data_IF_769079500962
#
_entry.id   IF_769079500962
#
_cell.length_a   1.000
_cell.length_b   1.000
_cell.length_c   1.000
_cell.angle_alpha   90.00
_cell.angle_beta   90.00
_cell.angle_gamma   90.00
#
_symmetry.space_group_name_H-M   'P 1'
#
loop_
_entity.id
_entity.type
_entity.pdbx_description
1 polymer ?
#
# COMPACT_ATOMS: atom_id res chain seq x y z
N UNK A 1 -34.98 9.40 91.69
CA UNK A 1 -35.73 9.95 90.57
C UNK A 1 -34.81 9.90 89.45
N UNK A 2 -35.83 8.86 88.70
CA UNK A 2 -35.41 8.16 87.14
C UNK A 2 -36.12 8.91 85.89
N UNK A 3 -35.22 9.20 85.39
CA UNK A 3 -35.93 10.02 83.76
C UNK A 3 -35.46 9.12 82.97
N UNK A 4 -36.93 8.85 82.20
CA UNK A 4 -36.88 8.38 81.07
C UNK A 4 -37.26 8.97 79.96
N UNK A 5 -36.13 9.00 78.96
CA UNK A 5 -36.11 9.22 77.70
C UNK A 5 -36.57 8.62 76.70
N UNK A 6 -37.93 8.49 76.72
CA UNK A 6 -38.31 7.94 75.06
C UNK A 6 -38.11 8.50 74.05
N UNK A 7 -37.13 7.37 73.37
CA UNK A 7 -36.35 7.72 72.15
C UNK A 7 -37.78 7.37 70.44
N UNK A 8 -38.35 8.21 69.75
CA UNK A 8 -39.11 8.05 68.63
C UNK A 8 -38.53 7.40 67.53
N UNK A 9 -37.96 6.59 66.96
CA UNK A 9 -37.53 5.76 65.73
C UNK A 9 -38.45 6.36 64.79
N UNK A 10 -37.91 8.03 63.65
CA UNK A 10 -38.66 7.68 62.68
C UNK A 10 -38.60 7.06 61.54
N UNK A 11 -39.07 6.01 60.91
CA UNK A 11 -38.24 5.39 59.55
C UNK A 11 -38.76 5.88 58.41
N UNK A 12 -37.82 7.05 58.19
CA UNK A 12 -37.74 7.15 56.47
C UNK A 12 -37.73 5.93 55.65
N UNK A 13 -38.83 5.90 54.77
CA UNK A 13 -39.10 4.88 54.06
C UNK A 13 -38.21 5.79 52.38
N UNK A 14 -37.03 4.86 51.89
CA UNK A 14 -36.32 5.67 50.69
C UNK A 14 -36.87 5.41 49.74
N UNK A 15 -37.84 5.58 48.92
CA UNK A 15 -38.54 5.14 47.90
C UNK A 15 -37.18 5.28 46.31
N UNK A 16 -36.68 3.86 46.29
CA UNK A 16 -35.65 4.24 45.20
C UNK A 16 -36.56 3.98 43.77
N UNK A 17 -36.92 5.19 43.01
CA UNK A 17 -37.42 5.20 41.78
C UNK A 17 -36.06 4.58 41.01
N UNK A 18 -36.45 3.45 40.92
CA UNK A 18 -34.89 2.82 39.40
C UNK A 18 -35.68 3.63 38.21
N UNK A 19 -35.07 4.79 37.39
CA UNK A 19 -35.28 4.69 36.65
C UNK A 19 -34.52 3.84 35.34
N UNK A 20 -35.39 2.42 34.98
CA UNK A 20 -34.56 1.79 33.98
C UNK A 20 -33.76 2.69 32.71
N UNK A 21 -32.32 3.27 32.53
CA UNK A 21 -32.20 3.55 31.63
C UNK A 21 -32.53 2.33 30.66
N UNK A 22 -32.98 2.72 29.52
CA UNK A 22 -33.37 1.99 28.37
C UNK A 22 -32.12 2.11 27.47
N UNK A 23 -31.33 0.91 27.61
CA UNK A 23 -30.12 0.86 26.79
C UNK A 23 -30.59 1.59 25.58
N UNK A 24 -30.20 2.61 25.17
CA UNK A 24 -30.17 2.95 23.08
C UNK A 24 -29.42 2.15 22.37
N UNK A 25 -30.34 1.01 21.60
CA UNK A 25 -29.36 0.26 20.72
C UNK A 25 -28.81 0.52 20.15
N UNK A 26 -26.72 0.49 20.45
CA UNK A 26 -25.95 1.15 20.27
C UNK A 26 -26.12 0.38 18.42
N UNK A 27 -25.91 1.81 17.65
CA UNK A 27 -26.25 1.55 16.04
C UNK A 27 -24.92 0.93 15.80
N UNK A 28 -24.57 -0.04 15.26
CA UNK A 28 -23.30 -0.42 14.70
C UNK A 28 -23.20 0.14 13.84
N UNK A 29 -22.29 1.65 13.66
CA UNK A 29 -22.12 2.42 12.41
C UNK A 29 -21.06 1.30 12.00
N UNK A 30 -21.53 1.26 10.60
CA UNK A 30 -20.56 0.16 9.52
C UNK A 30 -19.73 1.16 9.42
N UNK A 31 -18.46 0.49 9.75
CA UNK A 31 -17.28 1.54 9.30
C UNK A 31 -17.15 1.95 7.98
N UNK A 32 -16.90 3.01 7.61
CA UNK A 32 -16.76 3.68 6.57
C UNK A 32 -14.97 4.15 5.94
N UNK A 33 -15.44 4.48 4.70
CA UNK A 33 -14.02 4.99 3.71
C UNK A 33 -13.35 5.95 4.16
N UNK A 34 -13.71 6.64 4.69
CA UNK A 34 -13.20 7.81 5.37
C UNK A 34 -13.03 7.84 6.71
N UNK A 35 -13.30 7.02 7.32
CA UNK A 35 -12.96 6.84 8.84
C UNK A 35 -11.79 6.05 8.83
N UNK A 36 -11.82 5.08 7.84
CA UNK A 36 -10.31 4.20 7.71
C UNK A 36 -9.31 4.93 7.27
N UNK A 37 -9.43 5.78 6.58
CA UNK A 37 -8.53 7.21 5.40
C UNK A 37 -7.94 7.96 6.81
N UNK A 38 -8.64 8.65 7.36
CA UNK A 38 -8.66 9.14 8.80
C UNK A 38 -7.44 8.47 9.82
N UNK A 39 -8.21 7.51 10.12
CA UNK A 39 -7.01 6.81 10.89
C UNK A 39 -5.86 6.35 10.68
N UNK A 40 -5.83 5.61 9.63
CA UNK A 40 -4.39 5.60 9.09
C UNK A 40 -3.63 6.71 8.46
N UNK A 41 -4.25 8.13 8.14
CA UNK A 41 -3.32 9.25 8.04
C UNK A 41 -2.54 9.38 9.01
N UNK A 42 -3.68 9.16 10.76
CA UNK A 42 -2.91 9.49 11.79
C UNK A 42 -2.30 8.42 12.52
N UNK A 43 -2.01 7.34 11.60
CA UNK A 43 -1.29 6.52 11.88
C UNK A 43 -0.07 6.53 11.15
N UNK A 44 0.41 7.34 10.05
CA UNK A 44 1.68 7.54 9.45
C UNK A 44 2.23 8.80 10.29
N UNK A 45 1.32 9.61 10.88
CA UNK A 45 1.83 10.89 11.49
C UNK A 45 1.16 12.03 11.58
N UNK A 46 1.85 13.21 11.97
CA UNK A 46 1.04 14.44 12.23
C UNK A 46 0.82 15.05 10.78
N UNK A 47 0.22 16.31 10.24
CA UNK A 47 -0.11 16.69 9.25
C UNK A 47 1.75 17.67 9.13
N UNK A 48 2.05 18.33 9.97
CA UNK A 48 3.17 19.13 9.98
C UNK A 48 4.30 18.16 10.05
N UNK A 49 4.64 16.74 10.61
CA UNK A 49 5.06 15.98 10.22
C UNK A 49 5.35 15.60 9.29
N UNK A 50 4.50 15.33 8.08
CA UNK A 50 4.54 14.64 6.95
C UNK A 50 4.73 15.96 6.04
N UNK A 51 4.65 16.98 6.29
CA UNK A 51 4.54 18.00 5.35
C UNK A 51 6.37 18.28 5.49
N UNK A 52 7.01 17.81 6.43
CA UNK A 52 8.12 17.94 6.44
C UNK A 52 9.19 16.83 6.14
N UNK A 53 8.47 15.58 5.61
CA UNK A 53 9.17 14.61 4.67
C UNK A 53 8.49 14.45 3.27
N UNK A 54 8.60 15.73 2.49
CA UNK A 54 7.92 15.80 1.23
C UNK A 54 9.02 14.86 0.06
N UNK A 55 10.39 15.28 0.61
CA UNK A 55 11.43 14.50 -0.42
C UNK A 55 11.76 13.45 0.81
N UNK A 56 12.17 12.12 0.63
CA UNK A 56 12.48 11.04 0.63
C UNK A 56 13.42 10.28 0.26
N UNK A 57 14.36 9.88 1.08
CA UNK A 57 15.63 9.02 0.38
C UNK A 57 15.57 7.76 1.15
N UNK A 58 15.25 6.70 0.52
CA UNK A 58 15.57 5.26 1.53
C UNK A 58 16.47 4.27 0.78
N UNK A 59 17.44 3.87 1.70
CA UNK A 59 18.19 3.11 1.07
C UNK A 59 18.29 1.84 2.26
N UNK A 60 18.60 0.75 1.39
CA UNK A 60 18.95 -0.44 1.98
C UNK A 60 19.43 -1.75 1.51
N UNK A 61 19.26 -2.68 1.34
CA UNK A 61 19.11 -4.12 0.86
C UNK A 61 18.33 -4.57 0.30
N UNK A 62 18.43 -5.73 -0.83
CA UNK A 62 17.33 -5.91 -1.37
C UNK A 62 17.32 -7.67 -1.95
N UNK A 63 16.09 -8.22 -1.85
CA UNK A 63 16.29 -9.95 -2.59
C UNK A 63 15.61 -10.31 -3.62
N UNK A 64 16.05 -10.39 -4.81
CA UNK A 64 15.09 -11.03 -5.73
C UNK A 64 15.50 -12.57 -6.09
N UNK A 65 14.09 -13.45 -5.41
CA UNK A 65 13.99 -14.51 -5.10
C UNK A 65 12.31 -15.27 -6.26
N UNK A 66 13.06 -15.72 -7.23
CA UNK A 66 12.13 -16.59 -8.43
C UNK A 66 11.07 -17.92 -7.00
N UNK A 67 10.27 -17.78 -7.02
CA UNK A 67 9.07 -18.77 -6.30
C UNK A 67 8.72 -19.58 -6.79
N UNK A 68 8.21 -19.63 -8.13
CA UNK A 68 8.11 -20.59 -9.21
C UNK A 68 7.63 -19.90 -10.71
N UNK A 69 8.00 -21.23 -11.40
CA UNK A 69 7.51 -21.22 -12.77
C UNK A 69 8.93 -20.45 -13.80
N UNK A 70 9.84 -19.77 -12.65
CA UNK A 70 11.34 -19.10 -12.96
C UNK A 70 12.87 -19.99 -12.74
N UNK A 71 13.31 -20.22 -13.82
CA UNK A 71 14.57 -20.58 -13.35
C UNK A 71 16.14 -19.84 -12.99
N UNK A 72 16.09 -20.00 -11.70
CA UNK A 72 16.99 -19.23 -11.89
C UNK A 72 18.14 -18.98 -9.93
N UNK A 73 18.97 -18.46 -9.91
CA UNK A 73 19.04 -18.09 -8.15
C UNK A 73 18.56 -17.05 -7.75
N UNK A 74 18.28 -16.93 -6.52
CA UNK A 74 18.36 -15.84 -5.72
C UNK A 74 19.66 -15.02 -5.61
N UNK A 75 19.43 -13.69 -6.32
CA UNK A 75 20.08 -12.33 -6.81
C UNK A 75 19.70 -11.22 -5.03
N UNK A 76 20.94 -10.62 -4.89
CA UNK A 76 20.94 -9.63 -3.82
C UNK A 76 21.81 -8.53 -4.34
N UNK A 77 21.26 -7.12 -3.25
CA UNK A 77 21.93 -6.21 -4.37
C UNK A 77 21.51 -4.91 -3.33
N UNK A 78 22.13 -3.62 -3.69
CA UNK A 78 21.78 -2.32 -2.92
C UNK A 78 20.22 -1.80 -3.56
N UNK A 79 19.54 -1.29 -2.32
CA UNK A 79 18.15 -0.96 -2.97
C UNK A 79 18.24 0.35 -2.29
N UNK A 80 17.45 1.42 -3.44
CA UNK A 80 16.87 3.33 -3.21
C UNK A 80 15.70 3.67 -3.60
N UNK A 81 14.69 3.78 -2.89
CA UNK A 81 13.28 4.34 -3.17
C UNK A 81 13.34 5.91 -2.86
N UNK A 82 13.63 6.74 -4.13
CA UNK A 82 13.27 8.18 -3.78
C UNK A 82 11.92 8.50 -3.87
N UNK A 83 11.23 9.66 -3.61
CA UNK A 83 10.43 10.65 -3.84
C UNK A 83 10.10 12.27 -3.26
N UNK A 84 9.83 12.92 -4.37
CA UNK A 84 10.10 13.95 -3.99
C UNK A 84 8.58 14.85 -4.17
N UNK A 85 7.43 15.02 -4.16
CA UNK A 85 6.28 15.63 -4.20
C UNK A 85 5.08 14.22 -4.85
N UNK A 86 5.16 14.19 -6.15
CA UNK A 86 4.64 12.72 -6.86
C UNK A 86 5.70 12.28 -7.56
N UNK A 87 6.64 12.77 -7.87
CA UNK A 87 8.01 11.85 -8.47
C UNK A 87 8.45 10.70 -7.54
N UNK A 88 8.85 9.76 -8.15
CA UNK A 88 9.32 8.28 -7.97
C UNK A 88 10.68 8.07 -8.40
N UNK A 89 11.61 7.43 -8.17
CA UNK A 89 12.47 6.44 -8.36
C UNK A 89 12.39 5.22 -7.42
N UNK A 90 11.92 4.27 -7.87
CA UNK A 90 12.64 2.74 -7.39
C UNK A 90 13.49 1.85 -8.27
N UNK A 91 15.07 1.55 -7.38
CA UNK A 91 15.99 1.15 -7.99
C UNK A 91 16.43 0.19 -6.97
N UNK A 92 16.81 -1.00 -7.43
CA UNK A 92 17.38 -2.23 -6.94
C UNK A 92 18.42 -2.83 -7.81
N UNK A 93 19.80 -2.35 -7.42
CA UNK A 93 21.28 -2.85 -8.00
C UNK A 93 21.54 -4.54 -7.72
N UNK A 94 21.45 -5.39 -8.77
CA UNK A 94 21.66 -6.91 -8.36
C UNK A 94 22.82 -7.59 -8.87
N UNK A 95 23.54 -8.20 -8.01
CA UNK A 95 24.94 -8.81 -8.11
C UNK A 95 24.82 -9.54 -9.59
N UNK A 96 23.97 -9.45 -10.53
CA UNK A 96 23.97 -10.58 -11.64
C UNK A 96 23.92 -9.46 -12.85
N UNK A 97 24.96 -10.39 -13.89
CA UNK A 97 25.02 -9.79 -15.45
C UNK A 97 23.64 -9.62 -16.84
N UNK A 98 23.46 -10.81 -16.15
CA UNK A 98 21.91 -10.84 -16.72
C UNK A 98 20.57 -10.44 -16.58
N UNK A 99 20.87 -9.68 -15.22
CA UNK A 99 19.82 -9.32 -14.33
C UNK A 99 19.97 -8.60 -13.83
N UNK A 100 21.45 -7.36 -13.94
CA UNK A 100 21.90 -6.56 -13.77
C UNK A 100 20.65 -5.35 -12.39
N UNK A 101 19.52 -5.05 -12.22
CA UNK A 101 18.66 -4.24 -11.97
C UNK A 101 17.58 -4.06 -11.87
N UNK A 102 16.78 -3.79 -10.93
CA UNK A 102 15.28 -3.36 -11.13
C UNK A 102 15.20 -1.42 -11.15
N UNK A 103 14.88 -0.92 -12.30
CA UNK A 103 14.63 0.86 -12.51
C UNK A 103 13.51 0.94 -12.60
N UNK A 104 12.83 1.68 -12.30
CA UNK A 104 11.26 2.64 -12.35
C UNK A 104 11.35 3.67 -11.66
N UNK A 105 10.83 4.81 -12.86
CA UNK A 105 10.90 6.33 -12.53
C UNK A 105 9.59 6.83 -12.98
N UNK A 106 9.46 8.23 -12.23
CA UNK A 106 8.14 8.45 -12.80
C UNK A 106 8.26 9.83 -12.22
N UNK A 107 8.43 11.02 -13.14
CA UNK A 107 9.02 12.27 -13.27
C UNK A 107 7.95 13.46 -13.25
N UNK A 108 6.60 13.18 -12.74
CA UNK A 108 5.41 13.49 -12.54
C UNK A 108 4.14 13.18 -13.82
N UNK A 109 5.24 13.49 -14.85
CA UNK A 109 4.33 12.67 -16.40
C UNK A 109 4.41 11.64 -16.88
N UNK A 110 5.82 10.92 -17.11
CA UNK A 110 6.26 9.76 -17.96
C UNK A 110 6.75 8.68 -16.88
N UNK A 111 6.35 7.47 -16.55
CA UNK A 111 7.24 6.63 -16.37
C UNK A 111 8.11 5.69 -17.11
N UNK A 112 8.85 5.70 -16.64
CA UNK A 112 10.43 4.94 -17.35
C UNK A 112 10.70 4.14 -16.94
N UNK A 113 11.33 3.00 -17.39
CA UNK A 113 11.86 1.45 -17.12
C UNK A 113 12.78 0.85 -17.61
N UNK A 114 14.02 0.82 -16.61
CA UNK A 114 14.97 0.45 -17.11
C UNK A 114 14.71 -0.95 -17.94
N UNK A 115 15.87 -1.47 -19.33
CA UNK A 115 16.13 -2.18 -19.86
C UNK A 115 17.18 -3.35 -19.71
N UNK A 116 16.68 -4.77 -19.44
CA UNK A 116 18.01 -5.51 -19.32
C UNK A 116 18.71 -5.73 -20.13
N UNK A 117 20.06 -6.27 -20.63
CA UNK A 117 21.29 -6.36 -21.13
C UNK A 117 20.69 -6.77 -22.99
N UNK A 118 19.92 -7.56 -22.21
CA UNK A 118 19.08 -8.15 -23.59
C UNK A 118 18.23 -7.11 -24.51
N UNK A 119 17.98 -6.32 -23.80
CA UNK A 119 17.07 -4.78 -24.77
C UNK A 119 15.31 -4.89 -24.24
N UNK A 120 14.93 -6.28 -23.36
CA UNK A 120 14.11 -6.18 -23.00
C UNK A 120 13.67 -5.40 -21.47
N UNK A 121 12.51 -5.50 -20.83
CA UNK A 121 12.08 -5.39 -19.69
C UNK A 121 12.11 -6.26 -18.58
N UNK A 122 12.07 -6.35 -17.30
CA UNK A 122 12.15 -7.06 -16.42
C UNK A 122 10.40 -7.68 -16.08
N UNK A 123 9.88 -8.36 -15.78
CA UNK A 123 9.12 -8.98 -15.88
C UNK A 123 8.11 -7.73 -14.61
N UNK A 124 8.86 -7.28 -13.64
CA UNK A 124 8.41 -6.34 -12.91
C UNK A 124 8.49 -5.03 -13.88
N UNK A 125 9.33 -4.40 -14.11
CA UNK A 125 9.47 -3.40 -15.47
C UNK A 125 8.78 -3.29 -16.50
N UNK A 126 8.19 -4.24 -16.83
CA UNK A 126 6.81 -4.95 -17.63
C UNK A 126 5.74 -4.46 -17.62
N UNK A 127 5.12 -5.18 -16.02
CA UNK A 127 3.99 -5.19 -15.51
C UNK A 127 3.89 -3.39 -15.03
N UNK A 128 4.72 -2.55 -14.28
CA UNK A 128 4.79 -1.51 -14.27
C UNK A 128 5.10 -0.23 -15.39
N UNK A 129 5.01 -0.82 -16.41
CA UNK A 129 4.97 0.39 -17.65
C UNK A 129 3.80 0.09 -17.94
N UNK A 130 3.09 -1.36 -18.47
CA UNK A 130 1.30 -1.99 -18.97
C UNK A 130 0.52 -1.07 -17.92
N UNK A 131 0.67 -1.50 -16.99
CA UNK A 131 -0.23 -1.05 -15.51
C UNK A 131 0.31 0.06 -14.93
N UNK A 132 1.33 1.28 -15.85
CA UNK A 132 1.64 2.68 -15.24
C UNK A 132 1.13 3.56 -14.64
N UNK A 133 -0.49 3.56 -14.24
CA UNK A 133 -1.47 4.07 -14.13
C UNK A 133 -1.36 4.27 -12.12
N UNK A 134 -0.64 2.92 -11.65
CA UNK A 134 -0.34 2.56 -10.50
C UNK A 134 0.68 3.50 -9.73
N UNK A 135 1.50 3.60 -10.43
CA UNK A 135 2.47 4.45 -9.97
C UNK A 135 1.97 6.25 -10.71
N UNK A 136 1.05 6.64 -11.68
CA UNK A 136 1.16 7.83 -11.89
C UNK A 136 -0.10 8.17 -11.21
N UNK A 137 -1.31 7.51 -11.11
CA UNK A 137 -1.46 7.78 -9.16
C UNK A 137 -1.68 7.91 -7.88
N UNK A 138 -0.20 7.43 -7.84
CA UNK A 138 0.58 7.77 -6.23
C UNK A 138 0.45 6.89 -5.55
N UNK A 139 -0.43 5.34 -6.01
CA UNK A 139 -0.28 4.67 -5.50
C UNK A 139 0.55 3.44 -5.05
N UNK A 140 1.53 3.18 -5.87
CA UNK A 140 3.11 2.84 -5.58
C UNK A 140 3.70 2.40 -4.67
N UNK A 141 3.99 1.85 -3.79
CA UNK A 141 4.80 2.34 -2.79
C UNK A 141 4.61 2.43 -1.73
N UNK A 142 3.43 2.69 -1.63
CA UNK A 142 2.46 3.08 -0.36
C UNK A 142 2.46 4.53 0.19
N UNK A 143 2.70 4.44 2.08
CA UNK A 143 3.42 5.66 2.74
C UNK A 143 4.96 5.71 2.32
N UNK A 144 5.71 5.08 1.78
CA UNK A 144 7.28 5.47 1.32
C UNK A 144 7.25 6.54 0.25
N UNK A 145 6.06 6.38 -0.24
CA UNK A 145 5.76 7.52 -1.46
C UNK A 145 5.68 8.75 -0.61
N UNK A 146 6.33 10.02 -0.75
CA UNK A 146 5.79 11.54 -0.60
C UNK A 146 4.16 11.76 -1.25
N UNK A 147 4.55 11.53 -2.92
CA UNK A 147 3.30 11.25 -3.59
C UNK A 147 2.29 10.10 -3.19
N UNK A 148 2.07 9.58 -1.88
CA UNK A 148 1.17 8.42 -1.04
C UNK A 148 -0.13 9.13 -2.28
N UNK A 149 -1.38 8.56 -2.53
CA UNK A 149 -2.35 9.18 -3.01
C UNK A 149 -3.34 9.34 -2.08
N UNK A 150 -3.13 8.88 -0.99
CA UNK A 150 -3.74 9.03 0.25
C UNK A 150 -3.75 10.08 1.18
N UNK A 151 -2.28 10.62 1.12
CA UNK A 151 -1.90 11.54 1.89
C UNK A 151 -2.52 13.46 0.87
N UNK A 152 -3.15 13.06 -0.13
CA UNK A 152 -3.76 14.17 -0.76
C UNK A 152 -4.72 13.37 -1.57
N UNK A 153 -6.01 12.72 -0.92
CA UNK A 153 -7.17 11.90 -1.33
C UNK A 153 -8.06 12.83 -2.23
N UNK A 154 -8.77 13.80 -1.21
CA UNK A 154 -9.51 14.91 -1.99
C UNK A 154 -9.35 15.77 -3.28
N UNK A 155 -7.58 15.26 -3.58
CA UNK A 155 -7.38 16.49 -4.69
C UNK A 155 -7.23 15.53 -6.02
N UNK A 156 -7.52 13.74 -5.70
CA UNK A 156 -7.43 12.89 -6.84
C UNK A 156 -8.33 12.50 -7.90
N UNK A 157 -9.46 13.02 -7.75
CA UNK A 157 -10.58 12.56 -8.40
C UNK A 157 -10.76 10.92 -8.25
N UNK A 158 -10.62 10.77 -7.15
CA UNK A 158 -10.38 9.40 -6.77
C UNK A 158 -11.47 8.39 -6.21
N UNK A 159 -12.41 7.67 -6.08
CA UNK A 159 -13.34 6.96 -4.79
C UNK A 159 -12.45 5.90 -3.98
N UNK A 160 -12.73 5.88 -2.67
CA UNK A 160 -12.62 4.81 -1.68
C UNK A 160 -13.81 4.31 -1.44
N UNK A 161 -13.87 3.06 -1.45
CA UNK A 161 -15.28 1.87 -1.06
C UNK A 161 -14.62 0.62 -0.14
N UNK A 162 -15.00 0.65 1.15
CA UNK A 162 -15.40 -0.16 2.18
C UNK A 162 -15.59 -1.54 1.87
N UNK A 163 -15.18 -2.19 1.76
CA UNK A 163 -15.18 -3.89 1.02
C UNK A 163 -15.86 -4.60 2.67
N UNK A 164 -15.33 -3.78 3.81
CA UNK A 164 -15.06 -5.01 4.89
C UNK A 164 -14.38 -5.71 5.22
N UNK A 165 -13.78 -6.45 6.02
CA UNK A 165 -12.73 -7.23 6.70
C UNK A 165 -12.47 -8.29 6.05
N UNK A 166 -11.52 -8.24 5.57
CA UNK A 166 -10.64 -9.91 4.87
C UNK A 166 -9.71 -10.09 5.51
N UNK A 167 -9.65 -11.96 5.68
CA UNK A 167 -8.33 -12.47 6.61
C UNK A 167 -7.92 -12.40 5.39
N UNK A 168 -6.55 -12.25 5.58
CA UNK A 168 -5.36 -12.45 4.41
C UNK A 168 -3.90 -12.55 5.24
N UNK A 169 -2.83 -13.82 5.40
CA UNK A 169 -2.03 -14.32 6.45
C UNK A 169 -2.02 -14.70 7.64
N UNK A 170 -3.57 -15.30 8.15
CA UNK A 170 -3.82 -15.63 9.53
C UNK A 170 -4.42 -13.75 10.25
N UNK A 171 -4.09 -12.96 9.51
CA UNK A 171 -4.69 -11.29 9.96
C UNK A 171 -5.94 -11.26 9.57
N UNK A 172 -6.76 -10.26 10.22
CA UNK A 172 -7.73 -9.81 10.08
C UNK A 172 -7.45 -8.53 9.82
N UNK A 173 -7.75 -7.42 8.33
CA UNK A 173 -7.63 -6.06 7.80
C UNK A 173 -8.83 -5.61 7.09
N UNK A 174 -8.81 -4.06 7.28
CA UNK A 174 -10.01 -3.49 6.56
C UNK A 174 -9.08 -3.44 5.24
N UNK A 175 -10.34 -3.75 4.22
CA UNK A 175 -9.99 -3.64 3.25
C UNK A 175 -10.70 -2.34 2.72
N UNK A 176 -10.33 -1.47 1.54
CA UNK A 176 -10.84 -0.67 0.60
C UNK A 176 -10.84 -1.08 -0.53
N UNK A 177 -11.06 -0.79 -1.29
CA UNK A 177 -11.22 -0.09 -3.09
C UNK A 177 -10.74 0.99 -3.52
N UNK A 178 -10.16 1.09 -4.33
CA UNK A 178 -9.67 1.94 -5.00
C UNK A 178 -9.94 2.28 -6.49
N UNK A 179 -10.69 3.06 -6.84
CA UNK A 179 -11.22 3.59 -8.48
C UNK A 179 -10.75 5.27 -8.77
N UNK A 180 -10.02 5.01 -10.12
CA UNK A 180 -10.43 6.50 -10.69
C UNK A 180 -10.62 6.13 -12.14
N UNK A 181 -11.16 7.55 -12.66
CA UNK A 181 -11.26 7.35 -14.25
C UNK A 181 -10.29 7.04 -15.24
N UNK A 182 -8.67 7.02 -14.52
CA UNK A 182 -7.69 6.99 -15.05
C UNK A 182 -7.13 5.57 -15.02
N UNK A 183 -8.06 4.59 -13.70
CA UNK A 183 -7.39 3.18 -13.56
C UNK A 183 -7.71 1.90 -14.66
N UNK A 184 -8.97 1.92 -15.34
CA UNK A 184 -9.18 1.78 -16.27
C UNK A 184 -9.90 0.23 -15.78
N UNK A 185 -9.12 -1.13 -16.47
CA UNK A 185 -9.08 -2.51 -15.85
C UNK A 185 -8.39 -2.43 -14.51
N UNK A 186 -7.85 -1.96 -14.30
CA UNK A 186 -6.90 -2.22 -13.50
C UNK A 186 -7.86 -1.97 -11.79
N UNK A 187 -7.89 -3.49 -11.22
CA UNK A 187 -8.32 -3.96 -9.52
C UNK A 187 -7.61 -3.10 -8.47
N UNK A 188 -7.74 -2.37 -7.98
CA UNK A 188 -6.81 -2.36 -6.67
C UNK A 188 -7.42 -2.49 -5.28
N UNK A 189 -6.75 -2.93 -4.35
CA UNK A 189 -7.36 -2.89 -3.36
C UNK A 189 -6.36 -2.92 -2.07
N UNK A 190 -6.95 -2.14 -1.21
CA UNK A 190 -5.92 -1.66 0.02
C UNK A 190 -6.52 -2.05 1.32
N UNK A 191 -5.45 -2.64 2.11
CA UNK A 191 -5.43 -3.36 3.02
C UNK A 191 -4.81 -2.21 4.21
N UNK A 192 -5.75 -2.39 5.23
CA UNK A 192 -5.24 -1.77 6.49
C UNK A 192 -5.42 -2.72 7.85
N UNK A 193 -4.71 -2.42 8.89
CA UNK A 193 -4.44 -3.57 10.37
C UNK A 193 -5.90 -3.04 10.59
N UNK A 194 -6.42 -3.68 11.64
CA UNK A 194 -7.60 -3.27 12.13
C UNK A 194 -7.34 -2.62 13.93
N UNK A 195 -6.17 -2.32 13.98
CA UNK A 195 -6.09 -1.97 15.43
C UNK A 195 -5.34 -0.65 15.27
N UNK A 196 -4.21 -0.45 14.64
CA UNK A 196 -2.85 0.18 14.23
C UNK A 196 -3.54 1.28 13.13
N UNK A 197 -4.60 0.48 12.19
CA UNK A 197 -4.93 1.41 10.63
C UNK A 197 -3.86 1.53 9.57
N UNK A 198 -2.28 1.00 9.77
CA UNK A 198 -1.23 1.13 9.37
C UNK A 198 -1.95 0.09 7.98
N UNK A 199 -1.57 0.80 6.54
CA UNK A 199 -1.13 0.21 5.14
C UNK A 199 -0.34 -1.05 5.03
N UNK A 200 -0.66 -2.03 5.21
CA UNK A 200 0.19 -3.40 5.16
C UNK A 200 0.60 -3.95 4.10
N UNK A 201 -0.89 -3.77 3.24
CA UNK A 201 -0.80 -4.47 1.69
C UNK A 201 -1.78 -4.04 0.37
N UNK A 202 -1.44 -3.62 -0.41
CA UNK A 202 -1.82 -3.30 -1.76
C UNK A 202 -1.85 -4.34 -2.53
N UNK A 203 -2.88 -4.62 -3.34
CA UNK A 203 -3.29 -5.69 -4.29
C UNK A 203 -3.97 -4.95 -5.80
N UNK A 204 -3.08 -5.63 -6.67
CA UNK A 204 -3.10 -4.72 -8.46
C UNK A 204 -3.49 -6.24 -8.79
N UNK A 205 -4.34 -6.34 -9.75
CA UNK A 205 -4.85 -6.92 -10.21
C UNK A 205 -5.21 -6.78 -11.96
N UNK A 206 -4.28 -6.89 -12.87
CA UNK A 206 -4.65 -6.28 -14.43
C UNK A 206 -4.32 -7.61 -15.66
N UNK A 207 -5.41 -7.07 -16.42
CA UNK A 207 -5.84 -8.25 -17.37
C UNK A 207 -5.58 -7.27 -18.68
N UNK A 208 -4.92 -8.13 -19.55
CA UNK A 208 -4.34 -8.14 -20.80
C UNK A 208 -4.65 -8.54 -21.77
N UNK A 209 -5.94 -8.61 -23.00
CA UNK A 209 -6.04 -9.00 -23.82
C UNK A 209 -5.08 -8.57 -24.77
N UNK A 210 -4.45 -10.18 -25.34
CA UNK A 210 -3.23 -10.34 -25.96
C UNK A 210 -4.16 -10.86 -27.50
N UNK A 211 -3.83 -9.37 -28.05
CA UNK A 211 -4.45 -9.81 -29.68
C UNK A 211 -3.30 -10.15 -30.79
N UNK A 212 -3.47 -12.15 -30.71
CA UNK A 212 -2.01 -12.99 -31.18
C UNK A 212 -1.98 -12.26 -32.60
N UNK A 213 -2.95 -12.51 -33.88
CA UNK A 213 -2.47 -11.62 -34.97
C UNK A 213 -3.57 -10.36 -35.35
N UNK A 214 -2.95 -10.00 -36.41
CA UNK A 214 -4.09 -9.12 -37.59
C UNK A 214 -4.72 -10.18 -38.30
N UNK A 215 -4.74 -11.55 -38.14
CA UNK A 215 -6.05 -12.05 -38.65
C UNK A 215 -7.53 -12.24 -37.98
N UNK A 216 -8.30 -11.91 -38.55
CA UNK A 216 -10.12 -11.96 -37.88
C UNK A 216 -10.43 -12.87 -38.06
N UNK A 217 -10.13 -14.17 -38.43
CA UNK A 217 -10.42 -15.73 -38.31
C UNK A 217 -9.85 -16.03 -36.66
N UNK A 218 -9.00 -15.88 -36.39
CA UNK A 218 -7.86 -16.51 -35.37
C UNK A 218 -8.46 -15.48 -33.68
N UNK A 219 -9.66 -14.43 -34.08
CA UNK A 219 -9.83 -13.41 -32.79
C UNK A 219 -10.52 -14.67 -31.39
N UNK A 220 -11.03 -15.87 -32.25
CA UNK A 220 -12.02 -16.56 -31.17
C UNK A 220 -10.62 -17.58 -30.19
N UNK A 221 -8.96 -17.40 -30.04
CA UNK A 221 -7.91 -17.72 -29.16
C UNK A 221 -7.83 -16.70 -28.69
N UNK A 222 -8.11 -15.53 -28.47
CA UNK A 222 -7.91 -14.50 -27.36
C UNK A 222 -7.60 -14.52 -26.20
N UNK A 223 -6.36 -15.01 -25.57
CA UNK A 223 -5.93 -15.44 -24.06
C UNK A 223 -6.01 -14.11 -23.42
N UNK A 224 -6.56 -14.15 -22.40
CA UNK A 224 -6.73 -12.78 -21.33
C UNK A 224 -5.27 -13.03 -20.57
N UNK A 225 -4.60 -12.26 -20.53
CA UNK A 225 -3.08 -12.48 -19.47
C UNK A 225 -3.68 -11.81 -18.04
N UNK A 226 -3.43 -12.26 -16.81
CA UNK A 226 -3.97 -11.91 -15.97
C UNK A 226 -2.70 -11.78 -14.74
N UNK A 227 -2.08 -10.63 -14.32
CA UNK A 227 -1.21 -10.25 -13.61
C UNK A 227 -1.37 -9.74 -12.43
N UNK A 228 -1.26 -10.50 -11.15
CA UNK A 228 -1.23 -10.12 -10.29
C UNK A 228 0.18 -9.55 -9.10
N UNK A 229 0.37 -7.92 -8.97
CA UNK A 229 0.88 -7.38 -8.09
C UNK A 229 0.91 -7.21 -6.41
N UNK A 230 1.07 -7.87 -5.30
CA UNK A 230 0.95 -7.51 -4.12
C UNK A 230 2.24 -6.80 -3.67
N UNK A 231 1.80 -5.69 -2.84
CA UNK A 231 2.91 -5.30 -2.51
C UNK A 231 2.59 -5.31 -0.76
N UNK A 232 3.57 -5.51 -0.26
CA UNK A 232 3.59 -5.69 1.43
C UNK A 232 4.53 -5.20 2.30
N UNK A 233 3.91 -3.90 3.27
CA UNK A 233 4.51 -3.33 4.24
C UNK A 233 4.36 -3.65 5.59
N UNK A 234 5.81 -3.81 6.17
CA UNK A 234 6.23 -3.94 7.65
C UNK A 234 7.14 -3.63 8.76
N UNK A 235 7.40 -4.29 9.82
CA UNK A 235 8.62 -3.93 10.54
C UNK A 235 8.31 -1.94 10.31
N UNK A 236 7.35 -1.56 10.76
CA UNK A 236 7.11 -0.11 10.98
C UNK A 236 7.82 0.60 11.63
N UNK A 237 8.53 1.69 11.63
CA UNK A 237 9.36 2.56 12.70
C UNK A 237 8.72 4.01 12.59
N UNK A 238 8.99 4.68 13.41
CA UNK A 238 9.48 6.28 13.85
C UNK A 238 10.53 6.75 13.62
N UNK A 239 10.53 7.86 12.05
CA UNK A 239 11.80 8.11 11.68
C UNK A 239 11.08 9.47 11.29
N UNK A 240 11.73 10.48 11.96
CA UNK A 240 10.92 12.03 12.42
C UNK A 240 9.89 12.37 12.22
N UNK A 241 9.52 11.52 13.03
CA UNK A 241 7.32 11.84 13.42
C UNK A 241 6.78 11.35 12.58
N UNK A 242 7.27 10.79 11.23
CA UNK A 242 6.52 9.71 10.05
C UNK A 242 6.75 8.13 10.46
N UNK A 243 5.69 7.58 10.55
CA UNK A 243 5.66 5.89 10.62
C UNK A 243 5.77 5.09 9.71
N UNK A 244 6.87 4.54 9.00
CA UNK A 244 7.24 4.29 7.95
C UNK A 244 7.75 2.70 7.80
N UNK A 245 7.25 1.82 6.76
CA UNK A 245 7.84 0.54 6.72
C UNK A 245 8.92 0.55 6.56
N UNK A 246 9.89 -0.57 7.36
CA UNK A 246 11.49 -0.73 7.07
C UNK A 246 11.65 -1.67 6.24
N UNK A 247 10.46 -3.01 5.97
CA UNK A 247 10.74 -3.98 5.10
C UNK A 247 9.28 -3.74 4.09
N UNK A 248 9.74 -3.88 2.61
CA UNK A 248 8.36 -3.45 2.15
C UNK A 248 9.35 -5.08 0.43
N UNK A 249 7.87 -5.62 0.51
CA UNK A 249 8.09 -6.63 -0.34
C UNK A 249 7.12 -6.22 -1.83
N UNK A 250 7.40 -7.20 -3.05
CA UNK A 250 6.70 -7.21 -4.28
C UNK A 250 6.44 -8.56 -4.59
N UNK A 251 5.06 -9.28 -4.68
CA UNK A 251 5.19 -10.37 -5.53
C UNK A 251 4.33 -10.14 -6.69
N UNK A 252 5.43 -10.58 -7.83
CA UNK A 252 4.29 -10.66 -8.97
C UNK A 252 4.32 -11.97 -9.50
N UNK A 253 2.99 -12.53 -9.54
CA UNK A 253 2.76 -13.51 -10.05
C UNK A 253 1.52 -13.43 -11.90
N UNK A 254 2.01 -14.33 -12.69
CA UNK A 254 1.34 -14.33 -14.17
C UNK A 254 0.66 -15.79 -13.96
N UNK A 255 -1.16 -15.49 -14.05
CA UNK A 255 -1.87 -16.93 -13.67
C UNK A 255 -1.83 -17.36 -15.28
N UNK A 256 -1.19 -17.44 -16.28
CA UNK A 256 -1.13 -18.22 -17.60
C UNK A 256 -0.60 -19.39 -17.39
N UNK A 257 -0.10 -20.35 -17.55
CA UNK A 257 1.11 -21.29 -18.26
C UNK A 257 1.51 -22.33 -17.18
N UNK A 258 1.09 -21.93 -15.75
CA UNK A 258 2.06 -22.65 -14.85
C UNK A 258 2.96 -21.15 -13.50
N UNK A 259 1.86 -20.40 -13.52
CA UNK A 259 2.57 -19.25 -12.84
C UNK A 259 4.09 -18.84 -12.09
N UNK A 260 3.88 -17.76 -13.12
CA UNK A 260 5.32 -17.56 -12.29
C UNK A 260 5.29 -16.49 -11.44
N UNK A 261 5.86 -16.78 -10.64
CA UNK A 261 6.19 -16.11 -8.86
C UNK A 261 7.52 -15.58 -9.13
N UNK A 262 7.82 -13.98 -9.08
CA UNK A 262 8.87 -13.36 -8.62
C UNK A 262 8.71 -12.71 -7.36
N UNK A 263 9.98 -12.76 -6.21
CA UNK A 263 9.34 -12.00 -5.13
C UNK A 263 10.92 -11.11 -5.31
N UNK A 264 10.44 -9.28 -4.77
CA UNK A 264 11.47 -8.64 -4.43
C UNK A 264 11.31 -8.40 -2.88
N UNK A 265 12.34 -8.21 -2.19
CA UNK A 265 12.17 -8.28 -1.01
C UNK A 265 13.22 -7.53 -0.02
N UNK A 266 12.60 -6.55 0.47
CA UNK A 266 13.54 -4.95 0.51
C UNK A 266 13.80 -4.48 2.00
N UNK A 267 15.03 -4.00 2.96
CA UNK A 267 14.81 -4.31 3.97
C UNK A 267 15.34 -2.87 3.88
N UNK A 268 14.67 -1.54 3.82
CA UNK A 268 15.81 -0.55 4.18
C UNK A 268 16.04 -0.53 5.84
N UNK A 269 17.53 0.61 5.74
CA UNK A 269 18.28 0.64 6.74
C UNK A 269 18.40 1.99 7.18
N UNK A 270 18.56 2.63 6.15
CA UNK A 270 18.81 4.70 6.63
C UNK A 270 17.35 5.17 5.79
N UNK A 271 16.92 6.15 6.44
CA UNK A 271 15.90 6.95 5.75
C UNK A 271 16.41 8.51 5.91
N UNK A 272 16.29 9.22 4.61
CA UNK A 272 16.89 10.71 4.50
C UNK A 272 15.63 11.25 3.97
N UNK A 273 15.32 12.75 4.78
CA UNK A 273 14.57 13.75 4.21
C UNK A 273 14.87 15.09 4.32
N UNK A 274 14.43 16.10 3.54
CA UNK A 274 14.68 17.11 3.12
C UNK A 274 15.70 17.39 2.21
N UNK A 275 16.07 16.26 1.58
CA UNK A 275 17.22 16.44 0.54
C UNK A 275 16.86 16.79 -0.97
N UNK A 276 17.80 17.63 -1.75
CA UNK A 276 17.62 18.52 -2.72
C UNK A 276 17.76 17.40 -3.76
N UNK A 277 16.71 16.79 -4.40
CA UNK A 277 16.81 15.40 -5.73
C UNK A 277 16.82 16.63 -6.65
N UNK A 278 17.56 16.24 -7.53
CA UNK A 278 17.29 16.84 -9.23
C UNK A 278 16.73 16.00 -9.85
N UNK A 279 15.71 16.72 -10.56
CA UNK A 279 14.38 16.16 -11.87
C UNK A 279 15.59 15.05 -12.25
N UNK A 280 16.34 15.34 -12.88
CA UNK A 280 17.37 13.96 -13.61
C UNK A 280 17.17 12.73 -12.89
N UNK A 281 17.14 12.44 -11.82
CA UNK A 281 17.02 11.25 -10.95
C UNK A 281 16.11 10.77 -10.97
N UNK A 282 14.59 11.47 -11.26
CA UNK A 282 13.33 10.20 -12.37
C UNK A 282 13.23 10.10 -13.08
N UNK A 283 14.49 10.31 -13.96
CA UNK A 283 14.25 9.06 -15.39
C UNK A 283 15.45 8.08 -15.79
N UNK A 284 14.93 7.15 -15.98
CA UNK A 284 15.52 5.86 -16.31
C UNK A 284 16.24 5.54 -17.58
N UNK A 285 16.78 5.72 -18.22
CA UNK A 285 17.37 5.88 -19.84
C UNK A 285 17.70 4.26 -19.78
#
# INVERSE_FOLDING_TARGET
MKKIITLTIIAFTFCINSFGQAATPQKNEKLTAEEVLTKHLASIGTPEAIAKTKSRVMVGNGRLTPLRGFIGKTLTGAVQFASVDDNLLFVMMLNSKEYPYEKVAFNGRDVTVGKMPTGDRSPLGEFLKSASNIIKQGIFGGALSSGWVLLNFDSKNAKLEYAGLENSNNRKLHKLRFSSSKTGTLKINLYFETDTYRHVLSEYQYTTSLSITSDPTQSSRQKEKRFTLIEQFSDFSNVEGVTLPQTYILNLTNEEDNVTALEWAVKFSQFYFKETLSADLFKVS
#
